data_IF_251952769549
#
_entry.id   IF_251952769549
#
_cell.length_a   1.000
_cell.length_b   1.000
_cell.length_c   1.000
_cell.angle_alpha   90.00
_cell.angle_beta   90.00
_cell.angle_gamma   90.00
#
_symmetry.space_group_name_H-M   'P 1'
#
loop_
_entity.id
_entity.type
_entity.pdbx_description
1 polymer ?
#
# COMPACT_ATOMS: atom_id res chain seq x y z
N UNK A 1 -15.13 -7.42 -6.87
CA UNK A 1 -13.76 -6.42 -6.87
C UNK A 1 -12.61 -7.59 -5.90
N UNK A 2 -11.36 -7.77 -6.32
CA UNK A 2 -10.87 -8.33 -7.44
C UNK A 2 -10.16 -9.02 -7.58
N UNK A 3 -10.29 -10.49 -8.19
CA UNK A 3 -9.52 -11.78 -7.99
C UNK A 3 -7.92 -11.31 -8.68
N UNK A 4 -8.26 -11.04 -10.17
CA UNK A 4 -7.19 -10.35 -10.36
C UNK A 4 -5.88 -9.18 -9.72
N UNK A 5 -6.77 -8.46 -8.91
CA UNK A 5 -5.41 -7.64 -8.08
C UNK A 5 -4.75 -8.51 -7.02
N UNK A 6 -5.25 -9.40 -5.94
CA UNK A 6 -5.10 -10.47 -5.41
C UNK A 6 -3.83 -11.23 -5.71
N UNK A 7 -4.43 -11.79 -6.90
CA UNK A 7 -3.21 -12.79 -7.50
C UNK A 7 -2.27 -11.88 -8.53
N UNK A 8 -1.97 -10.67 -8.37
CA UNK A 8 -1.20 -9.92 -8.69
C UNK A 8 -0.34 -9.13 -7.64
N UNK A 9 -0.74 -9.21 -6.43
CA UNK A 9 -0.22 -8.79 -5.44
C UNK A 9 0.14 -10.32 -5.01
N UNK A 10 0.14 -11.56 -4.53
CA UNK A 10 0.45 -12.79 -4.73
C UNK A 10 1.86 -12.75 -5.58
N UNK A 11 2.18 -12.26 -6.83
CA UNK A 11 3.03 -12.36 -8.13
C UNK A 11 3.87 -11.36 -7.35
N UNK A 12 3.54 -10.39 -7.16
CA UNK A 12 5.03 -9.70 -6.75
C UNK A 12 5.41 -9.69 -5.29
N UNK A 13 4.41 -10.10 -4.24
CA UNK A 13 5.09 -10.66 -3.55
C UNK A 13 6.29 -11.83 -3.42
N UNK A 14 5.65 -12.98 -4.28
CA UNK A 14 6.36 -14.01 -4.38
C UNK A 14 7.77 -13.58 -5.13
N UNK A 15 7.76 -12.33 -6.35
CA UNK A 15 8.81 -11.99 -6.56
C UNK A 15 10.05 -11.29 -6.18
N UNK A 16 9.33 -10.36 -5.13
CA UNK A 16 9.92 -9.18 -3.89
C UNK A 16 10.78 -10.59 -2.79
N UNK A 17 10.35 -11.77 -2.54
CA UNK A 17 10.44 -13.06 -1.52
C UNK A 17 9.90 -12.18 -0.54
N UNK A 18 8.88 -11.65 -0.38
CA UNK A 18 8.12 -10.89 0.88
C UNK A 18 6.96 -12.19 0.95
N UNK A 19 7.01 -12.74 2.44
CA UNK A 19 5.76 -13.57 2.97
C UNK A 19 4.31 -12.99 2.92
N UNK A 20 3.28 -13.51 2.59
CA UNK A 20 1.92 -12.89 2.79
C UNK A 20 1.60 -12.76 4.01
N UNK A 21 0.81 -11.68 4.42
CA UNK A 21 0.70 -11.09 5.87
C UNK A 21 -0.11 -9.56 6.00
N UNK A 22 -0.77 -9.98 6.62
CA UNK A 22 -1.88 -9.35 7.13
C UNK A 22 -1.88 -7.56 7.31
N UNK A 23 -0.39 -7.34 7.20
CA UNK A 23 0.42 -6.42 7.57
C UNK A 23 1.62 -6.17 7.39
N UNK A 24 2.15 -4.92 6.63
CA UNK A 24 3.53 -5.06 5.76
C UNK A 24 4.25 -3.55 6.65
N UNK A 25 5.77 -3.92 6.39
CA UNK A 25 6.72 -2.97 7.08
C UNK A 25 6.59 -1.30 5.81
N UNK A 26 6.63 -0.78 6.12
CA UNK A 26 7.21 0.68 4.94
C UNK A 26 8.01 0.17 3.83
N UNK A 27 9.54 -0.26 4.30
CA UNK A 27 10.60 -1.30 3.73
C UNK A 27 10.03 -2.29 3.20
N UNK A 28 9.12 -3.12 3.21
CA UNK A 28 8.78 -4.21 2.79
C UNK A 28 7.90 -3.48 1.46
N UNK A 29 6.98 -2.39 1.60
CA UNK A 29 5.80 -1.79 0.77
C UNK A 29 6.70 -1.33 -0.42
N UNK A 30 7.51 -0.62 0.02
CA UNK A 30 9.42 0.23 -0.96
C UNK A 30 9.27 -0.84 -1.98
N UNK A 31 9.84 -2.10 -1.78
CA UNK A 31 10.50 -2.90 -2.70
C UNK A 31 9.29 -3.42 -3.17
N UNK A 32 8.03 -3.90 -2.88
CA UNK A 32 6.74 -4.23 -3.67
C UNK A 32 6.48 -3.55 -4.77
N UNK A 33 6.69 -1.98 -4.26
CA UNK A 33 6.02 -1.12 -5.03
C UNK A 33 7.21 -0.34 -6.33
N UNK A 34 8.19 -0.45 -5.65
CA UNK A 34 9.43 0.54 -6.25
C UNK A 34 9.55 1.45 -6.06
N UNK A 35 9.44 2.11 -5.24
CA UNK A 35 9.14 3.77 -4.95
C UNK A 35 10.12 3.69 -3.73
N UNK A 36 10.47 4.90 -3.44
CA UNK A 36 11.34 5.33 -2.64
C UNK A 36 10.48 5.66 -1.15
N UNK A 37 11.46 5.84 0.19
CA UNK A 37 10.59 6.12 1.05
C UNK A 37 9.92 6.89 1.43
N UNK A 38 10.78 7.85 0.48
CA UNK A 38 9.92 9.74 0.72
C UNK A 38 8.54 9.55 -0.40
N UNK A 39 8.34 8.72 -1.66
CA UNK A 39 7.85 8.67 -1.89
C UNK A 39 6.44 7.51 -1.32
N UNK A 40 6.64 7.22 -0.89
CA UNK A 40 5.80 5.84 0.79
C UNK A 40 5.29 6.99 1.33
N UNK A 41 6.19 7.75 2.04
CA UNK A 41 5.70 8.37 2.98
C UNK A 41 5.03 9.93 2.12
N UNK A 42 4.95 10.19 1.13
CA UNK A 42 3.97 11.25 0.61
C UNK A 42 2.90 10.69 0.32
N UNK A 43 2.39 9.71 -0.31
CA UNK A 43 1.58 8.44 -0.33
C UNK A 43 0.48 8.47 1.25
N UNK A 44 1.53 8.43 1.77
CA UNK A 44 0.80 7.94 3.10
C UNK A 44 0.08 9.19 3.95
N UNK A 45 0.72 10.50 3.31
CA UNK A 45 0.29 12.17 4.08
C UNK A 45 -0.57 12.21 3.47
N UNK A 46 -0.78 11.96 2.27
CA UNK A 46 -2.11 11.94 1.18
C UNK A 46 -3.31 11.42 1.54
N UNK A 47 -3.52 10.42 2.13
CA UNK A 47 -4.02 9.77 2.86
C UNK A 47 -4.56 10.02 4.19
N UNK A 48 -3.90 10.54 4.73
CA UNK A 48 -3.84 11.42 6.58
C UNK A 48 -4.48 12.64 6.26
N UNK A 49 -4.12 12.99 4.86
CA UNK A 49 -4.49 14.98 4.63
C UNK A 49 -6.11 14.71 4.13
N UNK A 50 -6.62 13.82 3.46
CA UNK A 50 -7.99 13.82 3.75
C UNK A 50 -9.21 14.00 4.69
N UNK A 51 -9.44 15.46 5.29
CA UNK A 51 -10.56 15.22 6.27
C UNK A 51 -11.46 15.63 5.56
N UNK A 52 -11.95 15.23 5.03
CA UNK A 52 -13.43 15.50 3.78
C UNK A 52 -13.87 14.20 2.95
N UNK A 53 -14.85 14.09 2.73
CA UNK A 53 -15.64 13.23 1.52
C UNK A 53 -15.49 12.22 0.40
N UNK A 54 -13.74 12.41 0.08
CA UNK A 54 -13.08 11.63 -1.27
C UNK A 54 -11.29 11.91 -0.84
N UNK A 55 -10.69 10.49 -0.36
CA UNK A 55 -9.60 10.15 0.04
C UNK A 55 -9.28 10.14 -1.47
N UNK A 56 -7.76 10.74 -1.14
CA UNK A 56 -7.31 10.80 -2.87
C UNK A 56 -7.11 9.36 -3.14
N UNK A 57 -7.10 9.38 -4.45
CA UNK A 57 -7.49 7.79 -5.26
C UNK A 57 -5.88 7.64 -5.24
N UNK A 58 -5.06 8.62 -5.14
CA UNK A 58 -3.59 7.93 -5.24
C UNK A 58 -2.61 7.83 -3.51
N UNK A 59 -3.61 8.20 -2.47
CA UNK A 59 -3.58 7.76 -0.92
C UNK A 59 -3.42 6.63 -0.73
N UNK A 60 -2.05 6.22 0.06
CA UNK A 60 -2.03 4.74 0.43
C UNK A 60 -2.50 4.67 2.41
N UNK A 61 -3.67 4.45 2.41
CA UNK A 61 -3.66 4.46 4.07
C UNK A 61 -2.97 3.36 5.10
N UNK A 62 -1.93 4.11 6.00
CA UNK A 62 -1.62 3.60 6.56
C UNK A 62 -1.90 3.86 8.33
N UNK A 63 -1.82 3.04 9.07
CA UNK A 63 -1.71 2.84 10.83
C UNK A 63 -0.45 3.14 11.23
N UNK A 64 -0.30 3.73 12.37
CA UNK A 64 0.60 3.76 13.99
C UNK A 64 0.46 2.30 14.60
N UNK A 65 1.50 1.48 14.65
CA UNK A 65 1.41 0.84 15.80
C UNK A 65 2.96 1.26 17.17
N UNK A 66 2.90 2.17 17.61
CA UNK A 66 3.76 2.96 18.21
C UNK A 66 4.18 3.65 17.59
N UNK A 67 5.72 3.80 17.44
CA UNK A 67 6.56 4.59 16.59
C UNK A 67 6.67 3.88 15.39
N UNK A 68 6.24 2.91 14.90
CA UNK A 68 6.48 2.35 13.35
C UNK A 68 5.08 2.15 12.32
N UNK A 69 5.19 2.72 11.71
CA UNK A 69 4.30 2.88 10.27
C UNK A 69 3.94 0.99 10.10
N UNK A 70 2.52 0.72 9.44
CA UNK A 70 2.33 -0.15 9.21
C UNK A 70 0.74 -0.26 8.36
N UNK A 71 1.24 -1.07 7.63
CA UNK A 71 0.49 -0.59 6.06
C UNK A 71 -0.80 -2.30 5.96
N UNK A 72 -1.77 -1.82 5.59
CA UNK A 72 -2.68 -3.12 6.01
C UNK A 72 -2.64 -3.85 4.10
N UNK A 73 -2.82 -5.18 4.30
CA UNK A 73 -2.46 -6.15 2.52
C UNK A 73 -4.15 -5.55 2.36
N UNK A 74 -4.86 -5.36 2.60
CA UNK A 74 -6.11 -5.04 2.32
C UNK A 74 -6.56 -3.42 1.34
N UNK A 75 -6.04 -2.80 2.49
CA UNK A 75 -5.77 -1.08 1.85
C UNK A 75 -4.26 -1.20 0.59
N UNK A 76 -3.59 -2.19 0.77
CA UNK A 76 -2.49 -2.06 -0.50
C UNK A 76 -3.14 -2.84 -1.74
N UNK A 77 -3.85 -4.07 -1.70
CA UNK A 77 -4.57 -4.79 -2.72
C UNK A 77 -5.54 -3.32 -3.57
N UNK A 78 -6.21 -2.85 -2.31
CA UNK A 78 -7.64 -1.49 -2.69
C UNK A 78 -6.77 -0.32 -3.36
N UNK A 79 -5.45 -0.05 -3.21
CA UNK A 79 -4.48 0.81 -3.48
C UNK A 79 -3.93 0.59 -4.95
N UNK A 80 -3.28 -0.49 -5.07
CA UNK A 80 -3.30 -1.45 -6.32
C UNK A 80 -4.13 -1.44 -7.33
N UNK A 81 -5.72 -1.73 -6.67
CA UNK A 81 -6.72 -1.54 -7.50
C UNK A 81 -7.27 -0.23 -8.30
N UNK A 82 -7.25 0.69 -7.41
CA UNK A 82 -7.06 1.95 -8.16
C UNK A 82 -5.99 2.28 -9.11
N UNK A 83 -4.92 2.33 -8.72
CA UNK A 83 -3.30 2.79 -9.47
C UNK A 83 -3.29 2.01 -10.60
N UNK A 84 -3.94 0.73 -11.01
CA UNK A 84 -3.90 0.15 -12.16
C UNK A 84 -4.42 0.39 -13.19
N UNK A 85 -5.00 1.58 -13.32
CA UNK A 85 -5.64 1.89 -14.59
C UNK A 85 -4.68 3.22 -14.95
N UNK A 86 -3.63 3.60 -15.06
CA UNK A 86 -3.04 4.28 -15.44
C UNK A 86 -2.21 4.03 -16.74
#
# INVERSE_FOLDING_TARGET
MSEDTEMKIDALLHAENIQRRAVYRPGEVCRLLRISPTTLRQLCELAESSDGSSKPREGLESFRLGHHRRIEHSTLVNWLARNRNQ
#
